data_IF_952295141191
#
_entry.id   IF_952295141191
#
_cell.length_a   1.000
_cell.length_b   1.000
_cell.length_c   1.000
_cell.angle_alpha   90.00
_cell.angle_beta   90.00
_cell.angle_gamma   90.00
#
_symmetry.space_group_name_H-M   'P 1'
#
loop_
_entity.id
_entity.type
_entity.pdbx_description
1 polymer ?
#
# COMPACT_ATOMS: atom_id res chain seq x y z
N UNK A 1 -9.09 9.62 14.20
CA UNK A 1 -10.10 10.32 14.45
C UNK A 1 -11.70 9.66 14.19
N UNK A 2 -12.44 10.50 14.94
CA UNK A 2 -13.75 10.10 15.04
C UNK A 2 -14.32 9.57 13.31
N UNK A 3 -15.53 9.22 13.50
CA UNK A 3 -16.72 9.81 12.11
C UNK A 3 -16.22 10.67 11.46
N UNK A 4 -17.12 11.37 12.27
CA UNK A 4 -17.16 12.80 11.95
C UNK A 4 -16.44 14.27 11.57
N UNK A 5 -14.99 13.83 12.43
CA UNK A 5 -13.72 14.77 12.08
C UNK A 5 -12.87 13.89 10.91
N UNK A 6 -13.24 12.12 10.36
CA UNK A 6 -12.93 12.20 9.01
C UNK A 6 -13.75 12.31 7.63
N UNK A 7 -15.10 12.71 8.18
CA UNK A 7 -16.27 12.97 6.86
C UNK A 7 -15.37 14.57 7.13
N UNK A 8 -15.44 15.68 7.76
CA UNK A 8 -14.67 16.98 7.52
C UNK A 8 -13.34 16.95 6.68
N UNK A 9 -12.35 16.04 7.51
CA UNK A 9 -11.26 16.28 6.50
C UNK A 9 -10.93 15.83 5.06
N UNK A 10 -11.80 15.03 5.17
CA UNK A 10 -12.10 14.63 3.88
C UNK A 10 -12.70 15.25 2.78
N UNK A 11 -13.79 15.84 3.10
CA UNK A 11 -14.06 17.48 2.46
C UNK A 11 -13.04 18.41 1.82
N UNK A 12 -12.38 18.74 3.23
CA UNK A 12 -11.45 19.70 3.25
C UNK A 12 -10.19 19.31 2.22
N UNK A 13 -9.48 17.91 2.32
CA UNK A 13 -8.60 17.08 1.60
C UNK A 13 -9.05 17.37 0.08
N UNK A 14 -10.51 17.02 -0.17
CA UNK A 14 -11.06 16.90 -1.77
C UNK A 14 -10.80 18.95 -2.44
N UNK A 15 -10.79 19.36 -1.72
CA UNK A 15 -10.80 21.06 -1.88
C UNK A 15 -9.32 21.14 -2.38
N UNK A 16 -8.25 20.81 -1.90
CA UNK A 16 -7.33 20.38 -2.49
C UNK A 16 -6.23 19.61 -3.53
N UNK A 17 -7.13 18.63 -4.08
CA UNK A 17 -6.99 18.33 -4.99
C UNK A 17 -6.05 16.87 -4.34
N UNK A 18 -6.13 16.42 -3.33
CA UNK A 18 -5.64 15.25 -2.78
C UNK A 18 -6.95 13.99 -4.07
N UNK A 19 -5.97 12.73 -3.74
CA UNK A 19 -6.32 12.00 -4.78
C UNK A 19 -7.19 10.93 -3.96
N UNK A 20 -6.84 9.95 -3.20
CA UNK A 20 -6.91 9.25 -2.19
C UNK A 20 -7.27 9.40 -0.47
N UNK A 21 -7.66 8.71 0.24
CA UNK A 21 -7.49 8.81 1.80
C UNK A 21 -7.01 7.71 2.24
N UNK A 22 -6.01 7.36 3.23
CA UNK A 22 -5.64 5.97 3.52
C UNK A 22 -5.77 5.93 5.07
N UNK A 23 -6.49 4.69 5.71
CA UNK A 23 -6.58 4.35 6.67
C UNK A 23 -7.16 5.87 7.41
N UNK A 24 -8.12 6.51 7.17
CA UNK A 24 -8.52 7.40 7.98
C UNK A 24 -9.02 7.29 9.27
N UNK A 25 -9.93 6.34 9.89
CA UNK A 25 -10.13 5.91 11.24
C UNK A 25 -8.93 4.72 12.07
N UNK A 26 -9.33 5.03 13.10
CA UNK A 26 -7.98 4.56 13.83
C UNK A 26 -8.09 2.74 13.58
N UNK A 27 -7.55 1.55 13.66
CA UNK A 27 -7.65 0.18 13.40
C UNK A 27 -8.55 -0.43 14.50
N UNK A 28 -9.80 -1.02 14.39
CA UNK A 28 -10.31 -1.45 15.67
C UNK A 28 -11.52 -0.80 15.47
N UNK A 29 -11.99 0.39 14.57
CA UNK A 29 -12.98 1.67 14.30
C UNK A 29 -13.38 1.08 12.90
N UNK A 30 -13.36 0.03 12.36
CA UNK A 30 -13.96 -0.08 11.42
C UNK A 30 -15.35 -0.38 11.23
N UNK A 31 -15.95 -0.17 12.12
CA UNK A 31 -17.66 -0.17 12.40
C UNK A 31 -18.44 1.18 11.71
N UNK A 32 -17.27 1.83 11.27
CA UNK A 32 -17.93 3.76 11.32
C UNK A 32 -17.18 3.56 9.74
N UNK A 33 -16.30 2.96 8.97
CA UNK A 33 -16.42 3.25 7.93
C UNK A 33 -17.34 3.35 6.94
N UNK A 34 -18.54 2.28 6.96
CA UNK A 34 -19.62 2.12 5.41
C UNK A 34 -20.02 4.07 6.05
N UNK A 35 -20.31 4.33 6.86
CA UNK A 35 -20.64 5.73 6.75
C UNK A 35 -20.06 7.22 6.21
N UNK A 36 -18.73 6.50 6.78
CA UNK A 36 -17.76 7.42 6.47
C UNK A 36 -17.21 6.96 4.59
N UNK A 37 -17.63 5.88 4.27
CA UNK A 37 -17.60 5.59 2.85
C UNK A 37 -18.55 6.13 1.97
N UNK A 38 -19.69 6.53 2.56
CA UNK A 38 -21.04 7.18 1.82
C UNK A 38 -20.73 8.88 2.05
N UNK A 39 -20.60 9.45 2.72
CA UNK A 39 -20.15 10.89 2.73
C UNK A 39 -18.71 11.00 2.47
N UNK A 40 -17.63 10.37 2.31
CA UNK A 40 -16.16 10.77 2.13
C UNK A 40 -16.36 11.13 0.17
N UNK A 41 -16.09 12.44 0.19
CA UNK A 41 -15.48 12.95 -1.52
C UNK A 41 -14.87 12.38 -1.85
N UNK A 42 -13.88 11.59 -1.49
CA UNK A 42 -12.06 10.98 -2.00
C UNK A 42 -12.85 9.14 -1.55
N UNK A 43 -11.65 8.74 -2.78
CA UNK A 43 -12.04 7.34 -2.54
C UNK A 43 -11.25 7.01 -1.08
N UNK A 44 -11.42 5.57 -0.25
CA UNK A 44 -11.18 5.19 1.09
C UNK A 44 -9.91 4.30 0.67
N UNK A 45 -8.90 4.26 0.94
CA UNK A 45 -8.08 3.03 1.00
C UNK A 45 -8.03 2.68 2.64
N UNK A 46 -7.89 1.61 2.76
CA UNK A 46 -7.50 0.91 3.84
C UNK A 46 -6.13 0.23 4.22
N UNK A 47 -5.68 0.26 5.31
CA UNK A 47 -4.09 -0.28 5.61
C UNK A 47 -3.96 -1.38 7.12
N UNK A 48 -4.08 -0.23 7.91
CA UNK A 48 -3.91 -1.41 9.01
C UNK A 48 -5.14 -2.43 9.36
N UNK A 49 -6.25 -1.79 8.92
CA UNK A 49 -7.52 -3.07 9.20
C UNK A 49 -7.51 -3.79 7.73
N UNK A 50 -6.52 -3.94 6.72
CA UNK A 50 -6.52 -5.52 5.79
C UNK A 50 -4.51 -5.77 6.06
N UNK A 51 -4.94 -7.01 6.69
CA UNK A 51 -3.64 -7.66 6.92
C UNK A 51 -3.35 -8.82 5.77
N UNK A 52 -4.46 -9.05 5.69
CA UNK A 52 -4.35 -10.69 4.73
C UNK A 52 -5.69 -10.34 3.66
N UNK A 53 -5.88 -11.85 2.59
CA UNK A 53 -6.63 -11.74 1.98
C UNK A 53 -8.09 -12.36 2.90
N UNK A 54 -8.26 -12.45 3.85
CA UNK A 54 -9.21 -12.89 4.29
C UNK A 54 -10.00 -11.65 4.76
N UNK A 55 -9.38 -10.52 5.72
CA UNK A 55 -9.84 -9.55 6.04
C UNK A 55 -10.89 -8.39 5.00
N UNK A 56 -10.28 -8.68 3.81
CA UNK A 56 -11.03 -8.41 2.11
C UNK A 56 -12.38 -8.14 2.30
N UNK A 57 -13.29 -9.33 2.05
CA UNK A 57 -14.31 -9.54 1.70
C UNK A 57 -15.08 -8.89 3.09
N UNK A 58 -15.34 -8.73 4.26
CA UNK A 58 -16.07 -7.82 4.89
C UNK A 58 -15.75 -6.10 4.78
N UNK A 59 -14.72 -5.58 4.20
CA UNK A 59 -14.71 -4.67 3.82
C UNK A 59 -14.75 -3.99 2.48
N UNK A 60 -15.58 -5.14 1.51
CA UNK A 60 -15.15 -4.58 0.47
C UNK A 60 -16.65 -3.72 -0.24
N UNK A 61 -17.24 -3.35 0.85
CA UNK A 61 -18.13 -2.37 0.60
C UNK A 61 -18.94 -1.12 1.29
N UNK A 62 -17.37 -0.88 1.82
CA UNK A 62 -16.92 -0.09 2.93
C UNK A 62 -15.86 0.98 2.81
N UNK A 63 -15.27 0.64 1.54
CA UNK A 63 -14.03 1.21 0.92
C UNK A 63 -13.89 0.84 -0.39
N UNK A 64 -12.60 1.87 -1.09
CA UNK A 64 -12.00 1.75 -2.40
C UNK A 64 -11.35 0.86 -3.14
N UNK A 65 -10.24 0.66 -2.00
CA UNK A 65 -9.30 -0.36 -2.64
C UNK A 65 -8.59 -0.21 -1.21
N UNK A 66 -7.59 -1.25 -1.04
CA UNK A 66 -6.92 -1.84 0.14
C UNK A 66 -4.91 -1.39 -0.25
N UNK A 67 -4.07 -1.44 0.90
CA UNK A 67 -2.84 -1.43 0.65
C UNK A 67 -2.16 -2.39 1.16
N UNK A 68 -1.54 -2.93 0.30
CA UNK A 68 -1.18 -4.36 0.55
C UNK A 68 0.37 -3.67 0.77
N UNK A 69 0.55 -4.47 1.70
CA UNK A 69 2.43 -4.20 2.46
C UNK A 69 2.85 -5.94 2.77
N UNK A 70 4.25 -6.31 2.28
CA UNK A 70 4.66 -7.07 2.67
C UNK A 70 4.85 -7.89 3.90
N UNK A 71 5.24 -7.04 4.69
CA UNK A 71 5.39 -6.95 5.97
C UNK A 71 3.72 -7.19 6.73
N UNK A 72 2.98 -7.07 6.26
CA UNK A 72 1.42 -7.34 6.74
C UNK A 72 0.94 -8.59 6.48
N UNK A 73 1.29 -8.30 5.13
CA UNK A 73 0.69 -9.81 4.48
C UNK A 73 1.70 -11.27 4.70
N UNK A 74 3.02 -11.12 5.12
CA UNK A 74 3.47 -12.14 5.57
C UNK A 74 4.42 -12.87 4.19
N UNK A 75 4.54 -11.73 3.12
CA UNK A 75 5.32 -12.01 2.04
C UNK A 75 4.05 -12.42 1.01
N UNK A 76 4.86 -12.69 -0.56
CA UNK A 76 4.14 -12.44 -1.81
C UNK A 76 3.13 -13.57 -2.27
N UNK A 77 3.31 -14.66 -1.52
CA UNK A 77 2.24 -15.67 -1.77
C UNK A 77 0.53 -15.01 -1.57
N UNK A 78 1.18 -14.64 0.06
CA UNK A 78 -0.33 -13.59 0.42
C UNK A 78 -0.43 -12.51 -0.18
N UNK A 79 0.01 -11.33 -0.27
CA UNK A 79 0.24 -10.55 -1.32
C UNK A 79 -0.51 -10.46 -2.82
N UNK A 80 0.00 -11.75 -3.66
CA UNK A 80 -0.80 -12.19 -4.97
C UNK A 80 -1.99 -12.64 -4.44
N UNK A 81 -1.99 -13.68 -3.20
CA UNK A 81 -3.85 -13.54 -3.21
C UNK A 81 -4.94 -12.46 -2.50
N UNK A 82 -4.29 -11.60 -2.18
CA UNK A 82 -4.65 -10.17 -1.68
C UNK A 82 -5.31 -9.31 -2.84
N UNK A 83 -4.18 -9.27 -4.07
CA UNK A 83 -4.63 -8.96 -5.27
C UNK A 83 -5.80 -9.48 -5.95
N UNK A 84 -5.71 -10.43 -6.13
CA UNK A 84 -6.72 -11.63 -6.75
C UNK A 84 -8.28 -11.25 -5.73
N UNK A 85 -8.47 -11.25 -4.13
CA UNK A 85 -9.25 -11.46 -3.87
C UNK A 85 -10.08 -10.00 -3.85
N UNK A 86 -9.15 -8.79 -3.68
CA UNK A 86 -9.44 -7.34 -3.91
C UNK A 86 -10.08 -6.91 -5.01
N UNK A 87 -9.51 -7.49 -6.47
CA UNK A 87 -10.14 -7.27 -7.43
C UNK A 87 -10.85 -8.35 -7.74
N UNK A 88 -11.38 -9.06 -7.18
CA UNK A 88 -12.89 -9.99 -7.54
C UNK A 88 -14.03 -9.38 -6.52
N UNK A 89 -13.44 -8.76 -5.62
CA UNK A 89 -14.53 -7.86 -5.09
C UNK A 89 -14.67 -6.60 -5.74
N UNK A 90 -14.00 -5.95 -6.80
CA UNK A 90 -14.05 -4.72 -7.45
C UNK A 90 -13.47 -3.37 -6.55
N UNK A 91 -12.78 -3.90 -5.77
CA UNK A 91 -11.57 -2.95 -4.99
C UNK A 91 -10.31 -2.79 -5.53
N UNK A 92 -9.75 -1.74 -5.77
CA UNK A 92 -8.31 -1.05 -6.20
C UNK A 92 -7.78 -1.46 -5.43
N UNK A 93 -6.15 -1.63 -5.51
CA UNK A 93 -4.73 -2.10 -5.23
C UNK A 93 -3.67 -1.32 -4.96
N UNK A 94 -3.43 -0.55 -3.97
CA UNK A 94 -2.26 -0.44 -3.58
C UNK A 94 -0.70 -1.31 -3.29
N UNK A 95 0.25 -0.78 -3.06
CA UNK A 95 1.33 -1.47 -2.98
C UNK A 95 1.91 -0.76 -2.40
N UNK A 96 2.17 -0.85 -0.63
CA UNK A 96 3.02 0.04 0.13
C UNK A 96 4.15 -0.21 0.76
N UNK A 97 5.05 0.17 1.76
CA UNK A 97 5.86 -0.34 2.53
C UNK A 97 5.84 0.26 4.12
N UNK A 98 7.06 -0.57 4.58
CA UNK A 98 7.19 0.61 5.73
C UNK A 98 8.56 0.82 5.72
N UNK A 99 9.25 1.48 7.11
CA UNK A 99 10.58 1.52 6.82
C UNK A 99 11.42 0.36 6.57
N UNK A 100 11.19 -0.16 5.17
CA UNK A 100 11.75 -1.51 4.60
C UNK A 100 13.07 -0.61 3.62
N UNK A 101 13.66 -2.24 3.46
CA UNK A 101 15.14 -1.96 2.65
C UNK A 101 14.18 -2.13 1.42
N UNK A 102 15.56 -1.68 0.72
CA UNK A 102 15.57 -1.91 -1.14
C UNK A 102 15.14 -3.40 -1.20
N UNK A 103 15.56 -4.36 -0.52
CA UNK A 103 15.12 -5.74 -0.25
C UNK A 103 13.67 -6.04 -0.41
N UNK A 104 13.13 -5.41 0.48
CA UNK A 104 11.20 -5.85 0.09
C UNK A 104 11.14 -4.58 -0.76
N UNK A 105 11.05 -3.64 -1.02
CA UNK A 105 10.68 -2.68 -2.01
C UNK A 105 10.83 -2.85 -3.23
N UNK A 106 11.80 -3.59 -3.47
CA UNK A 106 12.41 -4.87 -4.78
C UNK A 106 11.44 -6.13 -5.00
N UNK A 107 11.19 -6.72 -3.86
CA UNK A 107 10.39 -7.77 -4.00
C UNK A 107 8.62 -7.34 -4.46
N UNK A 108 8.03 -6.09 -3.83
CA UNK A 108 6.90 -5.67 -3.96
C UNK A 108 7.09 -4.92 -5.46
N UNK A 109 7.89 -3.97 -5.83
CA UNK A 109 8.15 -3.66 -7.42
C UNK A 109 7.63 -4.82 -8.61
N UNK A 110 7.78 -6.24 -8.19
CA UNK A 110 8.07 -7.25 -9.06
C UNK A 110 5.98 -7.30 -9.13
N UNK A 111 5.46 -6.82 -8.44
CA UNK A 111 3.90 -7.36 -8.37
C UNK A 111 3.16 -5.92 -9.18
N UNK A 112 4.28 -4.59 -9.24
CA UNK A 112 3.57 -3.34 -9.45
C UNK A 112 3.01 -3.61 -10.77
N UNK A 113 2.79 -4.32 -11.68
CA UNK A 113 2.02 -4.33 -12.69
C UNK A 113 0.33 -4.81 -12.57
N UNK A 114 0.03 -5.43 -11.43
CA UNK A 114 -0.66 -5.73 -10.80
C UNK A 114 -1.56 -4.61 -9.81
N UNK A 115 -1.30 -3.48 -9.55
CA UNK A 115 -1.34 -2.44 -8.56
C UNK A 115 -1.43 -0.97 -9.73
N UNK A 116 -2.73 -0.42 -8.40
CA UNK A 116 -3.54 1.10 -9.52
C UNK A 116 -2.55 1.85 -8.91
N UNK A 117 -2.02 1.98 -7.92
CA UNK A 117 -1.29 2.66 -7.08
C UNK A 117 0.21 2.00 -6.47
N UNK A 118 1.44 2.72 -6.54
CA UNK A 118 2.63 2.39 -5.94
C UNK A 118 3.02 3.19 -4.61
N UNK A 119 3.21 3.08 -3.23
CA UNK A 119 4.03 3.82 -2.34
C UNK A 119 5.48 3.00 -1.84
N UNK A 120 6.22 3.05 -2.81
CA UNK A 120 7.44 2.00 -2.49
C UNK A 120 8.63 2.95 -2.20
N UNK A 121 8.47 3.99 -1.81
CA UNK A 121 9.58 5.04 -1.61
C UNK A 121 10.61 4.66 -0.50
N UNK A 122 10.01 3.85 0.67
CA UNK A 122 10.84 4.11 1.94
C UNK A 122 12.67 3.52 1.71
N UNK A 123 13.07 2.66 0.97
CA UNK A 123 14.48 2.36 0.87
C UNK A 123 15.00 3.60 0.25
N UNK A 124 14.31 4.78 -0.38
CA UNK A 124 15.69 5.89 -0.87
C UNK A 124 15.62 6.82 0.69
N UNK A 125 14.82 6.31 1.48
CA UNK A 125 15.26 7.48 3.16
C UNK A 125 16.46 6.63 4.08
N UNK A 126 17.21 5.78 3.34
CA UNK A 126 17.90 4.89 3.93
C UNK A 126 19.78 4.66 3.28
N UNK A 127 20.52 5.76 4.56
CA UNK A 127 21.74 6.08 3.65
C UNK A 127 22.56 4.49 3.51
N UNK A 128 22.37 3.75 5.08
CA UNK A 128 23.18 2.56 4.71
C UNK A 128 22.37 1.45 4.19
N UNK A 129 22.05 1.22 3.67
CA UNK A 129 20.65 0.21 2.98
C UNK A 129 21.80 -0.96 2.47
N UNK A 130 21.64 -2.05 3.16
CA UNK A 130 22.62 -3.26 2.90
C UNK A 130 22.45 -4.03 1.34
N UNK A 131 21.72 -3.54 1.06
CA UNK A 131 20.97 -4.12 -0.56
C UNK A 131 21.22 -2.88 -1.44
N UNK A 132 21.12 -3.86 -3.42
CA UNK A 132 20.97 -2.79 -4.20
C UNK A 132 19.71 -3.66 -4.66
N UNK A 133 18.91 -2.86 -5.53
CA UNK A 133 17.62 -3.82 -6.44
C UNK A 133 17.19 -2.78 -7.72
N UNK A 134 15.59 -2.81 -7.31
CA UNK A 134 14.90 -1.38 -7.74
C UNK A 134 15.64 -0.04 -7.62
N UNK A 135 15.20 0.84 -9.18
CA UNK A 135 15.96 2.18 -8.61
C UNK A 135 14.84 3.13 -8.98
N UNK A 136 15.05 3.96 -8.54
CA UNK A 136 14.20 5.29 -8.88
C UNK A 136 14.75 6.02 -10.31
N UNK A 137 13.70 6.06 -11.32
CA UNK A 137 14.62 6.50 -12.42
C UNK A 137 12.74 7.51 -13.09
N UNK A 138 13.30 9.04 -12.89
CA UNK A 138 11.94 10.09 -13.43
C UNK A 138 10.89 9.71 -12.50
N UNK A 139 11.00 9.62 -11.31
CA UNK A 139 9.51 9.38 -10.57
C UNK A 139 9.05 7.64 -10.26
N UNK A 140 10.01 6.79 -11.47
CA UNK A 140 9.34 5.37 -11.27
C UNK A 140 10.45 4.39 -10.50
N UNK A 141 9.82 3.36 -9.87
CA UNK A 141 10.83 2.62 -9.16
C UNK A 141 10.65 1.16 -10.57
N UNK A 142 11.76 1.20 -10.91
CA UNK A 142 12.36 0.30 -12.18
C UNK A 142 13.26 -0.69 -11.21
N UNK A 143 12.70 -2.07 -11.58
CA UNK A 143 13.12 -3.33 -11.28
C UNK A 143 14.15 -3.81 -12.20
N UNK A 144 15.66 -4.34 -11.93
CA UNK A 144 16.07 -4.69 -12.52
C UNK A 144 15.79 -6.03 -13.57
N UNK A 145 16.97 -6.76 -14.54
CA UNK A 145 16.75 -7.78 -15.17
C UNK A 145 17.60 -9.15 -14.10
N UNK A 146 17.89 -9.04 -13.51
CA UNK A 146 18.29 -10.03 -12.84
C UNK A 146 17.75 -11.41 -11.86
N UNK A 147 18.04 -12.83 -12.30
CA UNK A 147 17.18 -13.29 -11.72
C UNK A 147 16.54 -13.25 -10.03
N UNK A 148 15.22 -14.20 -9.98
CA UNK A 148 15.02 -14.04 -9.08
C UNK A 148 14.49 -12.30 -8.36
N UNK A 149 14.57 -12.27 -7.34
CA UNK A 149 14.42 -10.93 -6.99
C UNK A 149 15.08 -9.69 -7.30
N UNK A 150 16.26 -9.88 -8.09
CA UNK A 150 17.33 -9.28 -8.42
C UNK A 150 17.93 -8.66 -7.44
N UNK A 151 17.89 -8.70 -6.09
CA UNK A 151 18.22 -7.88 -5.03
C UNK A 151 19.99 -8.57 -4.81
N UNK A 152 20.85 -7.54 -4.83
CA UNK A 152 22.09 -7.98 -4.33
C UNK A 152 22.18 -7.35 -2.51
N UNK A 153 23.32 -7.74 -2.20
CA UNK A 153 24.11 -7.20 -1.01
C UNK A 153 25.07 -6.23 -1.54
N UNK A 154 25.22 -5.10 -0.61
CA UNK A 154 26.44 -3.78 -0.74
C UNK A 154 27.90 -4.95 -0.19
N UNK A 155 28.29 -4.65 -1.32
CA UNK A 155 29.81 -4.86 -0.55
C UNK A 155 30.29 -3.39 0.00
N UNK A 156 30.27 -3.52 1.63
CA UNK A 156 31.04 -2.21 2.57
C UNK A 156 32.41 -2.43 2.35
N UNK A 157 33.25 -1.47 1.52
CA UNK A 157 34.84 -1.55 1.83
C UNK A 157 34.30 -1.23 3.61
N UNK A 158 35.42 -1.59 4.25
CA UNK A 158 35.56 -1.09 5.67
C UNK A 158 36.96 -0.42 5.76
#
# INVERSE_FOLDING_TARGET
ASEEEGVEMCNWLASQGVRHVEQPLAPGKEIDLPELYKQSPLPIFVDESCKTSQDIPPLANCVHGINIKLMKSGGLTEAIRMVHTAKACGLQVMFGCYSDSTLANTAASHLSPLADYLDLDSHLNLVDDPFTGATLQNGHLIPNNLPGLGVKRREFNH
#
